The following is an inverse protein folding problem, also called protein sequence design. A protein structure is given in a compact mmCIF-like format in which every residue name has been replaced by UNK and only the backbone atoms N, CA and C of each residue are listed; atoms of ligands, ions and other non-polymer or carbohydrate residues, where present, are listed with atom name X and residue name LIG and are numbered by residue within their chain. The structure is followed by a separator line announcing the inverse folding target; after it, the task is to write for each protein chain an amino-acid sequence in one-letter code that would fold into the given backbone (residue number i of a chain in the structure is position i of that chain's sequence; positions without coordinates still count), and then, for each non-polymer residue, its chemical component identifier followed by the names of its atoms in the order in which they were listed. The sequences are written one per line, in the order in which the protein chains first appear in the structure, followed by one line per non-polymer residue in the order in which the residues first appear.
data_IF_838752546453
#
_entry.id   IF_838752546453
#
_cell.length_a   1.000
_cell.length_b   1.000
_cell.length_c   1.000
_cell.angle_alpha   90.00
_cell.angle_beta   90.00
_cell.angle_gamma   90.00
#
_symmetry.space_group_name_H-M   'P 1'
#
loop_
_entity.id
_entity.type
_entity.pdbx_description
1 polymer ?
#
# COMPACT_ATOMS: atom_id res chain seq x y z
N UNK A 1 11.97 22.26 -5.86
CA UNK A 1 10.56 22.06 -5.57
C UNK A 1 10.32 20.76 -6.80
N UNK A 2 10.52 19.56 -7.16
CA UNK A 2 10.47 18.39 -8.00
C UNK A 2 10.39 16.93 -7.45
N UNK A 3 9.09 16.91 -6.84
CA UNK A 3 8.56 15.61 -5.96
C UNK A 3 7.58 15.27 -6.84
N UNK A 4 6.46 15.60 -7.99
CA UNK A 4 5.15 15.41 -7.82
C UNK A 4 4.74 14.53 -9.18
N UNK A 5 6.23 14.00 -9.84
CA UNK A 5 5.87 13.44 -11.32
C UNK A 5 6.63 11.96 -11.18
N UNK A 6 6.55 11.47 -10.13
CA UNK A 6 6.88 10.19 -10.12
C UNK A 6 5.35 9.44 -10.24
N UNK A 7 5.47 8.15 -11.19
CA UNK A 7 4.35 7.38 -11.50
C UNK A 7 3.87 7.07 -10.07
N UNK A 8 1.99 6.95 -10.12
CA UNK A 8 1.47 5.86 -8.92
C UNK A 8 2.26 4.44 -8.37
N UNK A 9 1.91 3.96 -7.49
CA UNK A 9 2.54 2.84 -7.01
C UNK A 9 1.38 2.01 -6.79
N UNK A 10 0.69 1.39 -7.38
CA UNK A 10 -0.02 0.14 -7.79
C UNK A 10 -0.06 -0.51 -6.05
N UNK A 11 -1.78 -0.82 -5.61
CA UNK A 11 -1.71 -1.19 -4.04
C UNK A 11 -1.63 -2.86 -4.12
N UNK A 12 -1.61 -3.37 -5.61
CA UNK A 12 -1.89 -5.03 -6.14
C UNK A 12 -3.48 -4.88 -6.08
N UNK A 13 -4.10 -4.38 -5.95
CA UNK A 13 -5.56 -4.65 -6.08
C UNK A 13 -6.14 -3.85 -6.92
N UNK A 14 -6.66 -4.65 -8.30
CA UNK A 14 -7.52 -4.12 -9.25
C UNK A 14 -8.04 -2.99 -9.40
N UNK A 15 -9.42 -3.26 -8.20
CA UNK A 15 -10.41 -2.05 -8.31
C UNK A 15 -9.69 -1.44 -7.67
N UNK A 16 -8.71 -1.50 -5.98
CA UNK A 16 -8.58 0.31 -5.59
C UNK A 16 -7.81 0.77 -6.42
N UNK A 17 -6.67 0.28 -7.38
CA UNK A 17 -5.87 0.74 -8.15
C UNK A 17 -7.10 1.37 -9.04
N UNK A 18 -8.10 0.80 -9.78
CA UNK A 18 -8.74 1.97 -10.32
C UNK A 18 -9.30 3.24 -9.67
N UNK A 19 -10.01 3.09 -8.26
CA UNK A 19 -10.50 3.79 -8.19
C UNK A 19 -9.69 5.29 -7.53
N UNK A 20 -7.88 4.69 -7.33
CA UNK A 20 -6.92 5.82 -6.54
C UNK A 20 -6.21 5.89 -8.25
N UNK A 21 -6.75 5.41 -9.13
CA UNK A 21 -6.00 6.18 -10.53
C UNK A 21 -4.81 5.64 -10.57
N UNK A 22 -4.36 4.04 -10.77
CA UNK A 22 -3.22 3.47 -10.76
C UNK A 22 -2.24 3.23 -9.39
N UNK A 23 -3.10 3.92 -8.55
CA UNK A 23 -2.94 3.59 -7.14
C UNK A 23 -2.41 4.65 -5.95
N UNK A 24 -1.18 4.16 -5.08
CA UNK A 24 -1.19 5.46 -4.07
C UNK A 24 0.30 6.48 -4.43
N UNK A 25 -0.30 7.73 -4.35
CA UNK A 25 0.64 8.43 -4.70
C UNK A 25 2.33 8.17 -3.88
N UNK A 26 3.52 8.35 -4.46
CA UNK A 26 4.75 7.79 -3.82
C UNK A 26 5.45 8.56 -2.91
N UNK A 27 6.35 8.35 -2.09
CA UNK A 27 6.79 9.08 -0.84
C UNK A 27 5.75 9.70 0.07
N UNK A 28 4.47 9.01 0.39
CA UNK A 28 3.58 9.26 1.34
C UNK A 28 3.25 8.42 2.41
N UNK A 29 2.64 9.09 3.53
CA UNK A 29 2.49 8.32 4.51
C UNK A 29 0.76 8.13 4.36
N UNK A 30 0.31 6.18 4.35
CA UNK A 30 -1.36 6.32 4.56
C UNK A 30 -1.59 5.82 5.70
N UNK A 31 -2.82 6.17 5.92
CA UNK A 31 -3.52 5.55 7.41
C UNK A 31 -4.44 4.77 6.64
N UNK A 32 -4.44 3.47 6.94
CA UNK A 32 -5.88 2.76 6.81
C UNK A 32 -6.47 1.95 7.93
N UNK A 33 -8.36 2.68 8.13
CA UNK A 33 -8.77 2.83 8.94
C UNK A 33 -9.75 1.99 8.39
N UNK A 34 -10.14 1.44 9.71
CA UNK A 34 -11.70 0.39 9.46
C UNK A 34 -11.93 -0.39 10.58
N UNK A 35 -13.08 -1.49 11.11
CA UNK A 35 -13.52 -2.03 11.68
C UNK A 35 -12.74 -3.47 11.79
N UNK A 36 -12.91 -4.08 13.19
CA UNK A 36 -11.88 -5.29 13.26
C UNK A 36 -12.56 -6.52 12.30
N UNK A 37 -12.05 -6.94 11.88
CA UNK A 37 -12.20 -7.80 10.16
C UNK A 37 -12.32 -7.35 8.88
N UNK A 38 -12.31 -5.76 8.93
CA UNK A 38 -12.59 -5.14 7.73
C UNK A 38 -11.16 -5.68 6.71
N UNK A 39 -10.07 -6.22 6.71
CA UNK A 39 -9.28 -6.62 6.02
C UNK A 39 -8.03 -5.78 5.69
N UNK A 40 -8.06 -5.14 7.12
CA UNK A 40 -6.93 -4.16 6.67
C UNK A 40 -5.38 -4.76 6.70
N UNK A 41 -5.01 -5.71 7.66
CA UNK A 41 -3.92 -6.35 7.71
C UNK A 41 -3.92 -7.04 6.31
N UNK A 42 -4.58 -7.59 5.68
CA UNK A 42 -4.55 -7.96 4.13
C UNK A 42 -4.48 -7.13 2.89
N UNK A 43 -5.12 -5.58 2.89
CA UNK A 43 -4.47 -4.94 2.31
C UNK A 43 -3.16 -4.50 2.16
N UNK A 44 -2.65 -4.09 3.75
CA UNK A 44 -1.16 -4.01 3.83
C UNK A 44 -0.03 -4.90 3.10
N UNK A 45 -0.48 -5.95 3.39
CA UNK A 45 -0.04 -7.04 2.92
C UNK A 45 0.29 -7.63 1.46
N UNK A 46 -0.73 -7.36 0.51
CA UNK A 46 -1.20 -7.11 -0.26
C UNK A 46 -0.23 -6.03 -1.13
N UNK A 47 -0.04 -4.78 -0.39
CA UNK A 47 0.48 -3.96 -1.25
C UNK A 47 2.18 -4.32 -0.80
N UNK A 48 2.28 -4.77 -0.31
CA UNK A 48 3.93 -5.03 0.33
C UNK A 48 4.32 -5.98 -0.51
N UNK A 49 3.36 -7.13 -0.99
CA UNK A 49 3.33 -8.56 -1.90
C UNK A 49 3.61 -8.16 -3.09
N UNK A 50 2.83 -6.58 -3.92
CA UNK A 50 3.09 -5.90 -4.64
C UNK A 50 4.56 -5.38 -4.95
N UNK A 51 4.88 -5.13 -4.06
CA UNK A 51 6.48 -4.13 -3.90
C UNK A 51 7.21 -5.46 -4.36
N UNK A 52 7.59 -6.13 -3.70
CA UNK A 52 8.26 -7.54 -3.53
C UNK A 52 7.89 -8.19 -5.43
N UNK A 53 7.21 -8.60 -5.73
CA UNK A 53 6.83 -8.82 -7.13
C UNK A 53 7.51 -8.11 -7.86
N UNK A 54 7.49 -6.74 -7.86
CA UNK A 54 8.31 -5.56 -8.72
C UNK A 54 10.24 -5.44 -8.41
N UNK A 55 10.19 -6.21 -6.84
CA UNK A 55 11.74 -6.20 -6.82
C UNK A 55 12.40 -5.34 -5.90
N UNK A 56 11.10 -4.07 -5.22
CA UNK A 56 11.24 -3.30 -4.06
C UNK A 56 11.83 -4.02 -2.74
N UNK A 57 12.15 -2.98 -2.27
CA UNK A 57 12.47 -3.76 -0.61
C UNK A 57 11.52 -2.92 0.35
N UNK A 58 10.92 -4.08 0.46
CA UNK A 58 9.97 -3.72 1.97
C UNK A 58 9.55 -3.98 3.14
N UNK A 59 9.27 -3.73 4.08
CA UNK A 59 9.50 -3.58 5.47
C UNK A 59 7.58 -3.78 6.10
N UNK A 60 7.87 -5.02 6.93
CA UNK A 60 6.61 -5.04 7.83
C UNK A 60 6.93 -4.94 8.94
N UNK A 61 6.28 -3.96 9.97
CA UNK A 61 6.29 -4.16 10.97
C UNK A 61 5.33 -3.90 11.79
N UNK A 62 4.86 -5.01 12.54
CA UNK A 62 3.98 -5.00 13.30
C UNK A 62 4.21 -4.58 15.18
N UNK A 63 3.46 -4.56 16.00
CA UNK A 63 3.08 -4.74 17.36
C UNK A 63 2.16 -6.17 18.08
N UNK A 64 3.09 -6.71 18.48
CA UNK A 64 2.59 -8.13 19.07
C UNK A 64 1.81 -7.48 20.19
N UNK A 65 0.86 -8.02 20.52
CA UNK A 65 -0.07 -7.98 21.75
C UNK A 65 0.54 -9.12 22.73
N UNK A 66 1.27 -9.49 23.56
CA UNK A 66 1.30 -10.82 24.53
C UNK A 66 0.22 -10.61 25.31
#
# INVERSE_FOLDING_TARGET
MQELDRPPVSTGIAGLDDILRGGFTPSRLYLIEGNPGSGKTTLSLQFLMQGVRQGERTLYVTLSET
#
